data_IF_854416101655
#
_entry.id   IF_854416101655
#
_cell.length_a   1.000
_cell.length_b   1.000
_cell.length_c   1.000
_cell.angle_alpha   90.00
_cell.angle_beta   90.00
_cell.angle_gamma   90.00
#
_symmetry.space_group_name_H-M   'P 1'
#
loop_
_entity.id
_entity.type
_entity.pdbx_description
1 polymer ?
#
# COMPACT_ATOMS: atom_id res chain seq x y z
N UNK A 1 -12.20 -33.62 7.73
CA UNK A 1 -11.82 -32.22 7.33
C UNK A 1 -10.49 -32.07 6.64
N UNK A 2 -9.66 -32.36 5.34
CA UNK A 2 -8.75 -32.10 5.46
C UNK A 2 -7.98 -30.43 5.12
N UNK A 3 -7.13 -29.81 5.51
CA UNK A 3 -7.27 -28.52 5.14
C UNK A 3 -5.31 -28.08 4.31
N UNK A 4 -5.57 -28.17 3.50
CA UNK A 4 -4.05 -27.87 3.00
C UNK A 4 -3.64 -26.59 3.46
N UNK A 5 -2.13 -26.95 3.68
CA UNK A 5 -1.16 -25.67 3.78
C UNK A 5 -1.11 -24.54 2.67
N UNK A 6 -1.56 -23.26 2.84
CA UNK A 6 -1.50 -22.07 2.57
C UNK A 6 -0.50 -22.37 1.12
N UNK A 7 -0.59 -21.07 0.26
CA UNK A 7 0.24 -21.53 -1.00
C UNK A 7 1.40 -20.44 -0.32
N UNK A 8 2.46 -20.59 -0.68
CA UNK A 8 3.52 -19.90 -0.28
C UNK A 8 3.45 -18.53 -1.06
N UNK A 9 3.77 -17.40 -0.56
CA UNK A 9 3.23 -16.05 -1.39
C UNK A 9 4.48 -15.80 -2.34
N UNK A 10 3.89 -15.48 -3.20
CA UNK A 10 4.74 -15.09 -4.92
C UNK A 10 6.13 -14.64 -4.55
N UNK A 11 7.02 -14.56 -5.61
CA UNK A 11 8.67 -14.49 -5.57
C UNK A 11 8.05 -12.84 -5.94
N UNK A 12 9.15 -12.03 -6.07
CA UNK A 12 8.75 -10.52 -6.07
C UNK A 12 8.65 -10.73 -8.00
N UNK A 13 9.84 -11.74 -8.74
CA UNK A 13 9.86 -11.96 -10.16
C UNK A 13 8.57 -12.68 -10.83
N UNK A 14 7.57 -13.15 -10.01
CA UNK A 14 6.39 -13.65 -10.69
C UNK A 14 5.47 -12.73 -10.40
N UNK A 15 5.89 -11.72 -9.41
CA UNK A 15 4.95 -10.73 -9.35
C UNK A 15 4.63 -9.70 -10.36
N UNK A 16 6.32 -8.87 -10.55
CA UNK A 16 6.38 -8.51 -11.64
C UNK A 16 6.02 -9.09 -13.04
N UNK A 17 6.15 -10.20 -12.90
CA UNK A 17 5.85 -11.39 -14.74
C UNK A 17 4.43 -10.92 -14.56
N UNK A 18 3.67 -11.07 -14.12
CA UNK A 18 2.26 -11.11 -13.97
C UNK A 18 1.44 -10.05 -14.17
N UNK A 19 2.61 -8.45 -13.80
CA UNK A 19 1.88 -7.21 -14.29
C UNK A 19 2.48 -6.77 -15.63
N UNK A 20 4.00 -7.29 -16.17
CA UNK A 20 4.65 -7.49 -17.88
C UNK A 20 3.08 -8.08 -18.35
N UNK A 21 2.57 -8.70 -18.33
CA UNK A 21 1.56 -9.37 -19.50
C UNK A 21 0.68 -8.55 -20.39
N UNK A 22 0.28 -8.54 -21.34
CA UNK A 22 -0.05 -7.30 -22.11
C UNK A 22 -1.64 -6.77 -22.05
N UNK A 23 -1.83 -6.36 -20.74
CA UNK A 23 -2.90 -5.83 -20.79
C UNK A 23 -3.54 -4.36 -21.50
N UNK A 24 -4.62 -3.93 -21.94
CA UNK A 24 -5.21 -3.15 -22.79
C UNK A 24 -5.45 -2.06 -21.99
N UNK A 25 -5.10 -2.16 -20.68
CA UNK A 25 -5.80 -1.31 -19.38
C UNK A 25 -6.98 -0.80 -19.82
N UNK A 26 -7.97 -1.02 -20.67
CA UNK A 26 -8.74 -0.30 -21.43
C UNK A 26 -10.35 -1.17 -21.37
N UNK A 27 -11.75 -0.84 -21.10
CA UNK A 27 -12.80 -1.34 -20.84
C UNK A 27 -13.25 -2.33 -21.81
N UNK A 28 -13.67 -3.58 -21.81
CA UNK A 28 -14.06 -4.35 -22.64
C UNK A 28 -14.94 -3.85 -23.57
N UNK A 29 -14.63 -4.24 -24.73
CA UNK A 29 -15.42 -3.77 -26.03
C UNK A 29 -16.78 -3.40 -25.92
N UNK A 30 -17.98 -4.55 -25.27
CA UNK A 30 -18.74 -4.38 -24.63
C UNK A 30 -19.24 -3.55 -24.28
N UNK A 31 -18.93 -2.42 -23.47
CA UNK A 31 -19.49 -1.70 -22.95
C UNK A 31 -18.79 0.10 -23.47
N UNK A 32 -18.40 -0.08 -24.92
CA UNK A 32 -18.20 0.96 -25.79
C UNK A 32 -19.83 1.85 -26.07
N UNK A 33 -19.28 3.40 -25.52
CA UNK A 33 -20.80 4.07 -24.94
C UNK A 33 -20.93 4.30 -23.91
N UNK A 34 -20.67 3.58 -23.26
CA UNK A 34 -21.07 3.52 -21.82
C UNK A 34 -19.74 3.63 -21.12
N UNK A 35 -20.32 4.54 -20.16
CA UNK A 35 -19.73 5.39 -18.97
C UNK A 35 -18.90 4.10 -17.76
N UNK A 36 -18.25 3.95 -17.42
CA UNK A 36 -18.33 3.13 -16.03
C UNK A 36 -17.32 3.47 -15.02
N UNK A 37 -17.95 4.11 -13.81
CA UNK A 37 -17.79 5.21 -12.93
C UNK A 37 -16.41 4.30 -12.61
N UNK A 38 -16.25 3.23 -12.09
CA UNK A 38 -15.46 2.38 -11.55
C UNK A 38 -14.12 2.43 -12.37
N UNK A 39 -13.94 2.67 -13.55
CA UNK A 39 -12.88 2.45 -14.28
C UNK A 39 -12.29 4.01 -14.40
N UNK A 40 -13.26 5.05 -14.68
CA UNK A 40 -12.93 6.26 -14.50
C UNK A 40 -11.83 6.63 -13.29
N UNK A 41 -12.25 5.92 -12.05
CA UNK A 41 -11.76 5.85 -10.82
C UNK A 41 -9.93 5.76 -11.30
N UNK A 42 -10.04 4.68 -11.74
CA UNK A 42 -8.96 3.34 -11.50
C UNK A 42 -8.01 3.52 -12.52
N UNK A 43 -8.19 3.70 -13.68
CA UNK A 43 -7.77 3.79 -14.76
C UNK A 43 -6.07 4.33 -15.22
N UNK A 44 -5.77 5.24 -14.03
CA UNK A 44 -4.62 5.88 -13.66
C UNK A 44 -4.04 5.31 -12.53
N UNK A 45 -4.35 4.66 -11.71
CA UNK A 45 -3.86 4.48 -11.04
C UNK A 45 -2.19 2.73 -10.86
N UNK A 46 -1.50 3.21 -10.07
CA UNK A 46 -0.28 2.14 -10.15
C UNK A 46 -0.47 1.33 -8.85
N UNK A 47 -0.91 -0.04 -9.17
CA UNK A 47 -0.53 -1.05 -7.77
C UNK A 47 0.92 -1.31 -7.72
N UNK A 48 1.72 -1.20 -6.63
CA UNK A 48 2.91 -1.34 -5.93
C UNK A 48 3.51 -2.28 -5.56
N UNK A 49 2.31 -3.19 -4.80
CA UNK A 49 2.45 -4.38 -3.92
C UNK A 49 1.23 -4.68 -3.22
N UNK A 50 1.11 -6.32 -2.96
CA UNK A 50 0.28 -6.93 -2.50
C UNK A 50 0.34 -7.51 -1.33
N UNK A 51 -0.82 -7.96 -0.20
CA UNK A 51 -0.73 -8.47 0.86
C UNK A 51 -0.76 -7.28 2.00
N UNK A 52 -1.15 -7.77 3.20
CA UNK A 52 -1.32 -6.45 4.28
C UNK A 52 -0.90 -7.17 5.80
N UNK A 53 -0.45 -6.17 6.31
CA UNK A 53 -0.32 -7.15 7.38
C UNK A 53 -0.97 -6.15 9.05
N UNK A 54 -2.22 -5.70 8.24
CA UNK A 54 -2.58 -5.16 9.05
C UNK A 54 -3.42 -5.57 10.05
N UNK A 55 -4.13 -6.61 9.40
CA UNK A 55 -4.89 -8.00 9.80
C UNK A 55 -6.02 -7.61 10.68
N UNK A 56 -6.52 -6.91 10.29
CA UNK A 56 -7.91 -6.35 10.35
C UNK A 56 -9.38 -7.01 10.95
N UNK A 57 -9.79 -6.96 11.61
CA UNK A 57 -11.14 -8.61 11.70
C UNK A 57 -11.77 -8.48 10.84
N UNK A 58 -12.18 -7.31 10.01
CA UNK A 58 -13.68 -7.44 9.13
C UNK A 58 -12.77 -7.69 7.52
N UNK A 59 -11.93 -7.13 7.62
CA UNK A 59 -11.23 -7.33 6.19
C UNK A 59 -10.59 -8.86 5.84
N UNK A 60 -10.57 -8.84 4.84
CA UNK A 60 -10.52 -9.88 3.81
C UNK A 60 -8.85 -10.24 2.74
N UNK A 61 -8.91 -8.88 3.03
CA UNK A 61 -7.09 -8.62 2.05
C UNK A 61 -6.21 -9.49 2.98
N UNK A 62 -5.50 -9.83 3.69
CA UNK A 62 -4.80 -10.20 4.50
C UNK A 62 -5.08 -12.15 4.57
N UNK A 63 -6.30 -12.50 4.26
CA UNK A 63 -7.02 -13.65 3.82
C UNK A 63 -6.60 -14.07 2.85
N UNK A 64 -7.17 -13.24 1.48
CA UNK A 64 -7.24 -13.17 0.43
C UNK A 64 -5.49 -13.24 -0.27
N UNK A 65 -4.93 -12.30 -0.13
CA UNK A 65 -3.35 -11.72 -0.65
C UNK A 65 -2.46 -12.05 0.22
N UNK A 66 -3.14 -12.48 1.47
CA UNK A 66 -1.71 -12.80 1.95
C UNK A 66 -1.76 -11.50 3.10
N UNK A 67 -0.93 -11.81 4.34
CA UNK A 67 -0.05 -11.09 5.36
C UNK A 67 0.94 -10.51 5.13
N UNK A 68 2.01 -11.36 4.15
CA UNK A 68 2.93 -10.96 3.80
C UNK A 68 3.13 -9.92 2.70
N UNK A 69 3.95 -9.38 2.61
CA UNK A 69 3.75 -8.12 1.51
C UNK A 69 5.05 -8.47 0.52
N UNK A 70 4.12 -8.70 -0.50
CA UNK A 70 5.45 -9.16 -1.72
C UNK A 70 5.08 -7.45 -2.46
N UNK A 71 6.56 -7.12 -3.35
CA UNK A 71 6.39 -5.79 -3.48
C UNK A 71 7.08 -5.97 -5.26
N UNK A 72 6.31 -5.27 -6.14
CA UNK A 72 6.80 -4.94 -6.97
C UNK A 72 8.06 -4.73 -7.20
N UNK A 73 9.46 -4.86 -7.90
CA UNK A 73 10.54 -4.41 -8.51
C UNK A 73 10.16 -2.26 -8.82
N UNK A 74 11.01 -1.68 -8.87
CA UNK A 74 11.33 -0.35 -9.01
C UNK A 74 11.12 -0.25 -10.75
N UNK A 75 11.75 -1.00 -11.36
CA UNK A 75 11.77 -1.57 -12.91
C UNK A 75 10.34 -1.67 -13.16
N UNK A 76 9.63 -2.75 -12.83
CA UNK A 76 8.14 -2.94 -13.44
C UNK A 76 7.07 -1.31 -13.00
N UNK A 77 7.20 -1.23 -11.55
CA UNK A 77 6.65 0.02 -11.67
C UNK A 77 6.48 0.84 -12.35
N UNK A 78 7.74 1.54 -12.56
CA UNK A 78 8.15 2.66 -13.75
C UNK A 78 7.92 2.47 -15.12
N UNK A 79 8.19 0.89 -15.88
CA UNK A 79 7.61 0.31 -16.85
C UNK A 79 6.27 0.71 -16.84
N UNK A 80 5.19 0.14 -16.06
CA UNK A 80 3.49 0.69 -16.43
C UNK A 80 3.68 2.04 -16.26
N UNK A 81 4.42 2.90 -15.64
CA UNK A 81 3.95 4.43 -15.09
C UNK A 81 4.23 4.76 -16.46
N UNK A 82 5.04 4.65 -17.56
CA UNK A 82 5.36 4.87 -18.60
C UNK A 82 4.12 4.19 -19.56
N UNK A 83 4.14 3.14 -19.76
CA UNK A 83 2.97 2.57 -20.08
C UNK A 83 1.07 3.61 -20.72
N UNK A 84 1.15 3.71 -19.04
CA UNK A 84 -0.37 4.81 -18.60
C UNK A 84 0.13 6.23 -19.36
N UNK A 85 1.63 6.78 -19.31
CA UNK A 85 1.49 8.18 -19.83
C UNK A 85 1.06 8.53 -21.01
N UNK A 86 1.06 7.12 -21.84
CA UNK A 86 0.62 7.00 -23.61
C UNK A 86 -0.88 6.53 -23.39
N UNK A 87 -1.84 6.52 -22.67
CA UNK A 87 -3.21 6.33 -22.68
C UNK A 87 -3.54 7.67 -22.90
N UNK A 88 -4.44 7.59 -24.26
CA UNK A 88 -5.35 8.92 -24.48
C UNK A 88 -5.62 10.07 -23.82
N UNK A 89 -6.55 9.85 -22.47
CA UNK A 89 -6.74 10.18 -21.23
C UNK A 89 -6.05 10.58 -20.45
N UNK A 90 -4.97 10.54 -20.38
CA UNK A 90 -3.95 10.57 -19.62
C UNK A 90 -3.83 12.10 -19.50
N UNK A 91 -4.18 12.75 -18.40
CA UNK A 91 -3.59 14.56 -18.27
C UNK A 91 -2.42 14.76 -17.50
N UNK A 92 -1.05 13.78 -17.31
CA UNK A 92 -0.47 14.03 -16.21
C UNK A 92 0.04 13.18 -14.74
N UNK A 93 -1.64 13.12 -14.61
CA UNK A 93 -1.64 13.30 -13.28
C UNK A 93 -1.83 10.99 -12.78
N UNK A 94 -1.23 10.79 -12.00
CA UNK A 94 -1.77 9.35 -11.34
C UNK A 94 -2.45 9.34 -10.31
N UNK A 95 -3.83 8.72 -10.52
CA UNK A 95 -4.67 8.98 -9.22
C UNK A 95 -4.69 8.15 -7.97
N UNK A 96 -3.78 7.06 -8.33
CA UNK A 96 -3.10 6.59 -6.97
C UNK A 96 -1.76 5.40 -7.31
N UNK A 97 -0.70 6.06 -6.72
CA UNK A 97 0.43 5.19 -6.72
C UNK A 97 0.53 4.41 -5.03
N UNK A 98 -0.14 3.22 -5.05
CA UNK A 98 0.13 2.29 -3.54
C UNK A 98 -0.66 0.74 -3.49
N UNK A 99 -1.47 0.20 -2.77
CA UNK A 99 -1.61 -0.86 -3.16
C UNK A 99 -2.22 -1.19 -1.86
N UNK A 100 -2.65 -2.33 -1.37
CA UNK A 100 -3.60 -2.66 -0.25
C UNK A 100 -3.92 -1.25 0.89
N UNK A 101 -2.59 -0.92 1.17
CA UNK A 101 -2.20 0.13 2.19
C UNK A 101 -1.12 0.67 1.61
N UNK A 102 -1.53 2.00 1.77
CA UNK A 102 -0.67 2.89 0.84
C UNK A 102 0.80 2.99 1.41
N UNK A 103 1.36 2.63 2.38
CA UNK A 103 2.57 2.52 3.03
C UNK A 103 2.53 1.29 4.16
N UNK A 104 3.42 0.00 2.87
CA UNK A 104 3.42 -1.19 3.55
C UNK A 104 4.69 -1.59 2.29
N UNK A 105 4.80 -0.74 1.14
CA UNK A 105 6.11 -1.40 0.54
C UNK A 105 7.16 -1.57 0.88
N UNK A 106 7.66 -2.36 0.89
CA UNK A 106 9.08 -3.61 1.22
C UNK A 106 9.03 -3.94 2.72
N UNK A 107 7.48 -3.04 3.27
CA UNK A 107 7.42 -3.95 4.31
C UNK A 107 7.61 -5.73 4.71
N UNK A 108 8.56 -5.71 5.78
CA UNK A 108 8.83 -7.27 6.14
C UNK A 108 9.27 -7.50 7.51
N UNK A 109 9.84 -8.53 7.47
CA UNK A 109 10.51 -9.32 9.11
C UNK A 109 11.90 -8.86 8.83
N UNK A 110 12.35 -8.51 9.95
CA UNK A 110 13.80 -8.57 9.70
C UNK A 110 14.61 -10.12 9.51
N UNK A 111 13.93 -10.61 10.34
CA UNK A 111 13.75 -11.98 11.03
C UNK A 111 13.16 -12.99 10.28
N UNK A 112 13.49 -13.47 8.72
CA UNK A 112 11.96 -14.21 7.88
C UNK A 112 11.63 -15.78 8.86
N UNK A 113 12.71 -16.22 9.73
CA UNK A 113 12.38 -17.24 10.34
C UNK A 113 11.59 -17.47 11.45
N UNK A 114 11.20 -16.21 11.99
CA UNK A 114 10.49 -16.24 12.63
C UNK A 114 9.45 -15.77 12.33
N UNK A 115 9.14 -15.23 11.02
CA UNK A 115 7.86 -14.84 10.70
C UNK A 115 7.53 -16.06 10.27
N UNK A 116 8.11 -16.58 9.43
CA UNK A 116 7.66 -17.80 8.89
C UNK A 116 7.04 -18.99 10.20
N UNK A 117 7.31 -18.79 11.06
CA UNK A 117 6.42 -20.02 12.51
C UNK A 117 5.56 -18.68 13.41
N UNK A 118 5.38 -17.55 12.78
CA UNK A 118 4.18 -16.55 13.37
C UNK A 118 3.07 -16.97 13.20
N UNK A 119 2.32 -16.84 13.88
CA UNK A 119 0.74 -17.18 14.15
C UNK A 119 0.09 -16.26 13.93
N UNK A 120 0.68 -14.81 14.43
CA UNK A 120 -0.13 -13.54 15.09
C UNK A 120 -1.14 -12.72 13.53
N UNK A 121 -2.25 -12.74 13.75
CA UNK A 121 -3.17 -12.08 12.57
C UNK A 121 -2.36 -11.14 12.11
N UNK A 122 -1.99 -10.16 13.01
CA UNK A 122 -1.17 -8.58 12.54
C UNK A 122 -0.03 -8.52 12.42
N UNK A 123 0.91 -7.56 12.27
CA UNK A 123 2.25 -7.48 12.54
C UNK A 123 2.08 -6.05 13.53
N UNK A 124 0.93 -5.34 13.10
CA UNK A 124 0.93 -4.14 14.02
C UNK A 124 -0.27 -3.84 14.98
N UNK A 125 -1.11 -4.81 15.28
CA UNK A 125 -1.94 -4.64 16.77
C UNK A 125 -1.51 -5.85 17.36
N UNK A 126 -2.18 -5.31 18.53
CA UNK A 126 -1.87 -4.35 19.63
C UNK A 126 -0.75 -3.51 19.15
N UNK A 127 0.61 -4.08 19.05
CA UNK A 127 1.40 -3.27 18.84
C UNK A 127 2.18 -3.32 17.85
N UNK A 128 2.98 -2.56 17.22
CA UNK A 128 3.68 -2.97 16.34
C UNK A 128 5.05 -4.18 16.43
N UNK A 129 5.16 -5.06 15.50
CA UNK A 129 6.04 -6.20 15.91
C UNK A 129 7.39 -5.72 15.85
N UNK A 130 8.32 -5.71 17.03
CA UNK A 130 9.69 -5.43 17.04
C UNK A 130 10.75 -5.79 16.10
N UNK A 131 10.09 -7.22 15.14
CA UNK A 131 10.54 -7.84 14.07
C UNK A 131 10.83 -7.34 12.69
N UNK A 132 9.41 -5.85 12.15
CA UNK A 132 8.72 -5.54 11.42
C UNK A 132 9.97 -4.60 11.20
N UNK A 133 10.35 -4.47 9.47
CA UNK A 133 11.03 -3.40 9.40
C UNK A 133 10.18 -2.52 8.83
N UNK A 134 10.02 -1.00 9.77
CA UNK A 134 8.94 -0.32 8.88
C UNK A 134 9.74 1.07 8.02
N UNK A 135 11.28 1.05 7.67
CA UNK A 135 11.62 1.64 6.59
C UNK A 135 10.76 2.26 5.47
N UNK A 136 10.46 3.68 5.18
CA UNK A 136 10.04 3.80 4.21
C UNK A 136 10.76 4.27 3.24
N UNK A 137 11.90 4.39 3.24
CA UNK A 137 12.81 4.76 2.36
C UNK A 137 12.19 4.06 0.90
N UNK A 138 12.63 2.62 1.00
CA UNK A 138 11.89 2.66 -0.80
C UNK A 138 10.64 2.59 -1.17
N UNK A 139 9.68 3.16 -0.69
CA UNK A 139 8.39 3.92 -0.89
C UNK A 139 8.89 5.21 -1.23
N UNK A 140 9.51 5.98 -0.86
CA UNK A 140 9.94 7.41 -1.15
C UNK A 140 11.22 7.05 -1.86
N UNK A 141 11.76 6.70 -2.41
CA UNK A 141 12.30 6.27 -3.84
C UNK A 141 11.35 6.05 -4.94
N UNK A 142 10.02 5.00 -4.53
CA UNK A 142 9.72 5.22 -6.02
C UNK A 142 9.03 6.25 -6.03
N UNK A 143 8.00 6.95 -4.92
CA UNK A 143 7.64 8.60 -5.26
C UNK A 143 8.43 9.36 -6.09
N UNK A 144 9.91 9.71 -5.44
CA UNK A 144 10.77 10.53 -6.57
C UNK A 144 11.17 10.12 -7.80
N UNK A 145 11.20 8.62 -7.93
CA UNK A 145 11.37 8.18 -9.72
C UNK A 145 10.15 8.82 -10.38
N UNK A 146 9.64 8.07 -9.90
CA UNK A 146 7.87 8.44 -10.46
C UNK A 146 7.30 9.76 -10.61
N UNK A 147 7.51 10.33 -9.94
CA UNK A 147 7.36 12.22 -10.15
C UNK A 147 8.49 12.78 -11.25
N UNK A 148 9.78 12.34 -11.43
CA UNK A 148 10.96 12.89 -12.54
C UNK A 148 10.72 12.46 -13.63
N UNK A 149 9.53 11.58 -13.77
CA UNK A 149 9.27 10.78 -15.56
C UNK A 149 8.66 11.87 -16.12
N UNK A 150 9.36 12.11 -17.26
CA UNK A 150 8.81 13.36 -17.96
C UNK A 150 7.16 12.83 -18.48
N UNK A 151 5.82 13.62 -18.42
CA UNK A 151 4.70 13.52 -18.30
C UNK A 151 4.12 13.47 -17.53
N UNK A 152 4.78 12.92 -16.14
CA UNK A 152 3.99 13.01 -14.62
C UNK A 152 3.89 14.42 -14.25
N UNK A 153 2.83 15.04 -14.01
CA UNK A 153 2.70 16.49 -13.28
C UNK A 153 2.64 16.25 -11.96
N UNK A 154 1.92 15.14 -11.50
CA UNK A 154 1.73 14.28 -9.99
C UNK A 154 1.20 13.24 -9.97
N UNK A 155 1.94 12.87 -8.62
CA UNK A 155 1.55 11.11 -8.34
C UNK A 155 0.67 11.27 -6.95
N UNK A 156 -0.30 10.34 -7.31
CA UNK A 156 -1.37 10.91 -5.60
C UNK A 156 -1.80 9.16 -4.87
N UNK A 157 -2.03 10.00 -3.53
CA UNK A 157 -2.01 8.52 -2.84
C UNK A 157 -3.15 8.29 -2.70
N UNK A 158 -4.39 7.74 -3.43
CA UNK A 158 -5.59 7.33 -2.85
C UNK A 158 -5.73 5.68 -2.11
N UNK A 159 -5.10 5.32 -1.90
CA UNK A 159 -5.11 4.00 -0.97
C UNK A 159 -4.93 5.05 0.20
N UNK A 160 -5.58 3.92 0.95
CA UNK A 160 -5.47 4.59 2.77
C UNK A 160 -4.15 4.21 3.32
N UNK A 161 -3.83 5.13 4.44
CA UNK A 161 -2.91 4.75 4.84
C UNK A 161 -2.75 4.80 6.66
N UNK A 162 -1.95 3.93 6.55
CA UNK A 162 -1.25 3.25 7.98
C UNK A 162 -1.09 4.41 9.32
N UNK A 163 -1.74 5.24 9.94
CA UNK A 163 -1.51 6.62 10.53
C UNK A 163 -0.65 5.88 11.83
N UNK A 164 -1.22 4.76 12.18
CA UNK A 164 -0.10 3.86 13.26
C UNK A 164 1.24 3.43 12.76
N UNK A 165 1.23 3.28 11.67
CA UNK A 165 2.72 3.47 11.32
C UNK A 165 3.84 4.42 11.35
N UNK A 166 2.96 5.41 11.05
CA UNK A 166 3.32 6.73 10.94
C UNK A 166 3.75 7.42 12.32
N UNK A 167 3.01 7.17 13.20
CA UNK A 167 3.19 7.09 14.34
C UNK A 167 4.20 6.58 15.42
N UNK A 168 4.15 5.43 14.40
CA UNK A 168 5.34 4.45 15.62
C UNK A 168 6.71 4.79 15.85
N UNK A 169 7.23 4.72 16.83
CA UNK A 169 8.39 5.15 16.95
C UNK A 169 9.75 3.77 17.50
N UNK A 170 10.26 3.21 16.51
CA UNK A 170 11.46 2.54 16.00
C UNK A 170 12.56 2.40 17.12
N UNK A 171 12.93 1.54 17.38
CA UNK A 171 14.57 1.31 17.89
C UNK A 171 15.34 2.08 17.21
N UNK A 172 14.86 1.94 15.38
CA UNK A 172 16.19 2.46 14.69
C UNK A 172 16.10 4.02 13.87
N UNK A 173 16.44 4.40 14.69
CA UNK A 173 16.55 5.66 14.78
C UNK A 173 16.99 6.37 12.68
N UNK A 174 17.37 5.46 11.98
CA UNK A 174 16.97 5.89 10.21
C UNK A 174 16.12 5.69 10.47
N UNK A 175 15.08 4.30 10.41
CA UNK A 175 13.74 4.25 10.60
C UNK A 175 12.75 5.07 10.59
N UNK A 176 12.88 6.09 12.04
CA UNK A 176 12.15 7.12 12.22
C UNK A 176 12.32 8.60 11.90
N UNK A 177 13.53 8.99 11.06
CA UNK A 177 13.84 10.16 9.99
C UNK A 177 12.89 9.59 8.94
N UNK A 178 13.10 8.48 8.21
CA UNK A 178 12.42 8.22 6.91
C UNK A 178 11.23 8.40 7.18
N UNK A 179 10.53 7.73 8.17
CA UNK A 179 8.65 7.66 8.36
C UNK A 179 8.56 9.21 8.66
N UNK A 180 9.72 10.01 9.14
CA UNK A 180 9.57 11.65 8.81
C UNK A 180 8.97 12.12 7.92
N UNK A 181 10.11 11.83 7.18
CA UNK A 181 10.73 12.29 5.24
C UNK A 181 9.22 12.02 4.60
N UNK A 182 8.87 10.97 5.41
CA UNK A 182 7.74 9.99 4.24
C UNK A 182 6.63 10.71 4.78
N UNK A 183 5.78 11.54 5.93
CA UNK A 183 4.97 11.38 5.91
C UNK A 183 4.81 13.33 5.79
N UNK A 184 6.29 13.51 5.79
CA UNK A 184 5.90 14.94 4.94
C UNK A 184 5.78 15.06 3.35
N UNK A 185 6.46 14.65 2.33
CA UNK A 185 6.36 14.00 1.59
C UNK A 185 5.07 13.47 1.14
N UNK A 186 4.34 12.82 1.60
CA UNK A 186 2.98 12.49 1.57
C UNK A 186 1.88 13.65 1.61
N UNK A 187 2.27 14.63 2.74
CA UNK A 187 1.13 15.57 2.95
C UNK A 187 0.90 16.39 1.82
N UNK A 188 2.24 16.72 1.93
CA UNK A 188 3.09 18.11 1.12
C UNK A 188 2.51 17.74 -0.52
N UNK A 189 2.94 16.34 -1.07
CA UNK A 189 2.83 16.39 -2.84
C UNK A 189 2.00 15.21 -3.14
N UNK A 190 1.50 14.42 -2.20
CA UNK A 190 0.74 13.39 -2.66
C UNK A 190 -0.59 13.50 -2.37
N UNK A 191 -1.07 14.14 -1.50
CA UNK A 191 -2.59 14.45 -1.22
C UNK A 191 -3.13 15.15 -2.33
N UNK A 192 -4.53 14.57 -2.92
CA UNK A 192 -5.23 15.36 -4.00
C UNK A 192 -6.71 16.29 -3.38
N UNK A 193 -6.28 16.57 -1.96
CA UNK A 193 -7.16 17.43 -1.21
C UNK A 193 -7.65 16.76 0.17
N UNK A 194 -7.59 14.80 -0.07
CA UNK A 194 -8.02 14.63 1.54
C UNK A 194 -7.13 13.36 1.92
N UNK A 195 -6.45 13.51 2.48
CA UNK A 195 -5.70 12.00 2.93
C UNK A 195 -6.78 10.76 3.11
N UNK A 196 -6.78 10.21 2.61
CA UNK A 196 -7.60 8.17 3.32
C UNK A 196 -6.74 8.07 4.39
N UNK A 197 -7.52 8.20 5.57
CA UNK A 197 -7.13 7.07 7.22
C UNK A 197 -8.25 6.77 7.03
N UNK A 198 -8.11 5.48 7.95
CA UNK A 198 -9.20 4.51 8.60
C UNK A 198 -9.41 4.59 9.80
N UNK A 199 -10.08 5.61 10.78
CA UNK A 199 -10.03 5.22 12.14
C UNK A 199 -11.04 4.37 12.48
N UNK A 200 -11.78 4.17 11.66
CA UNK A 200 -13.15 2.69 11.44
C UNK A 200 -14.26 3.24 12.55
N UNK A 201 -13.77 3.82 14.16
CA UNK A 201 -14.57 3.95 15.08
C UNK A 201 -13.92 4.59 16.14
N UNK A 202 -14.56 5.46 16.98
CA UNK A 202 -14.08 6.33 18.37
C UNK A 202 -14.40 5.16 19.54
N UNK A 203 -14.77 3.91 20.08
CA UNK A 203 -14.97 3.43 21.00
C UNK A 203 -13.65 2.50 20.99
N UNK A 204 -12.78 2.83 21.84
CA UNK A 204 -11.41 1.62 21.36
C UNK A 204 -12.05 0.22 21.97
N UNK A 205 -13.24 -0.20 22.53
CA UNK A 205 -13.60 -1.64 22.63
C UNK A 205 -14.04 -1.65 21.60
N UNK A 206 -14.97 -1.00 20.44
CA UNK A 206 -14.89 -2.50 19.14
C UNK A 206 -13.67 -2.00 18.41
N UNK A 207 -12.92 -1.14 18.44
CA UNK A 207 -11.47 -0.83 17.94
C UNK A 207 -10.67 -1.87 17.96
N UNK A 208 -10.45 -2.60 19.15
CA UNK A 208 -9.72 -3.52 19.57
C UNK A 208 -10.35 -4.60 18.96
N UNK A 209 -11.82 -5.18 19.07
CA UNK A 209 -12.40 -6.36 18.33
C UNK A 209 -11.82 -5.56 16.88
N UNK A 210 -11.82 -5.24 16.24
CA UNK A 210 -11.67 -4.65 14.99
C UNK A 210 -10.08 -5.10 14.82
N UNK A 211 -9.37 -5.57 15.22
CA UNK A 211 -7.58 -4.98 15.36
C UNK A 211 -7.00 -3.50 14.94
N UNK A 212 -7.62 -2.20 15.19
CA UNK A 212 -7.59 -1.29 14.72
C UNK A 212 -6.94 -0.58 16.10
N UNK A 213 -6.21 0.63 15.66
CA UNK A 213 -5.77 1.18 16.58
C UNK A 213 -6.27 2.11 17.54
N UNK A 214 -6.11 2.85 18.58
CA UNK A 214 -6.97 3.60 19.45
C UNK A 214 -7.36 5.13 18.93
N UNK A 215 -8.33 4.97 19.15
CA UNK A 215 -9.12 6.78 18.57
C UNK A 215 -7.94 7.71 19.06
N UNK A 216 -7.50 7.39 20.54
CA UNK A 216 -6.24 8.26 20.93
C UNK A 216 -5.44 8.98 19.89
N UNK A 217 -4.87 7.49 19.49
CA UNK A 217 -3.76 7.47 18.62
C UNK A 217 -4.52 8.30 16.53
N UNK A 218 -5.87 8.10 16.50
CA UNK A 218 -6.04 8.71 15.23
C UNK A 218 -5.76 10.66 15.88
N UNK A 219 -6.72 10.47 17.44
CA UNK A 219 -6.67 12.08 17.53
C UNK A 219 -4.76 12.81 17.84
N UNK A 220 -4.14 11.66 18.06
CA UNK A 220 -2.57 12.45 18.03
C UNK A 220 -2.38 12.71 16.73
N UNK A 221 -2.71 11.67 15.81
CA UNK A 221 -2.09 11.61 14.60
C UNK A 221 -2.77 13.08 13.33
N UNK A 222 -3.86 13.75 14.08
CA UNK A 222 -4.53 14.80 13.11
C UNK A 222 -4.39 15.96 13.72
N UNK A 223 -3.51 15.89 15.00
CA UNK A 223 -2.50 17.25 15.44
C UNK A 223 -0.99 17.17 14.31
#
# INVERSE_FOLDING_TARGET
VVVNPPYPPMSQEDLDRSFDLPYTRLPHPKYKGKRIPAYDMIKFSINIHRGCFGGCAFCTISAHQGKFIVSRSKESILKEVKEVIQLPDFKGYLSDLGGPSANMYQMKGKDEAICKKCKRPSCIHPKVCPNLNSDHRPLLDIYKAVDAIPGIKKSFIGSGVRYDLLLHQSKDAAANRSTAEYTRELIVNHVSGRLKVAPEHTSDRVLSIMRKPSFEQFETFKK
#
